data_IF_330103406902
#
_entry.id   IF_330103406902
#
_cell.length_a   1.000
_cell.length_b   1.000
_cell.length_c   1.000
_cell.angle_alpha   90.00
_cell.angle_beta   90.00
_cell.angle_gamma   90.00
#
_symmetry.space_group_name_H-M   'P 1'
#
loop_
_entity.id
_entity.type
_entity.pdbx_description
1 polymer ?
#
# COMPACT_ATOMS: atom_id res chain seq x y z
N UNK A 1 35.91 -26.02 20.78
CA UNK A 1 34.88 -25.35 20.33
C UNK A 1 34.23 -25.07 19.31
N UNK A 2 33.05 -25.88 18.92
CA UNK A 2 32.30 -25.59 17.28
C UNK A 2 31.62 -24.13 17.16
N UNK A 3 32.49 -23.88 16.22
CA UNK A 3 31.81 -22.87 15.27
C UNK A 3 30.02 -22.68 15.22
N UNK A 4 29.00 -22.11 16.13
CA UNK A 4 27.96 -21.67 16.26
C UNK A 4 27.87 -21.89 14.54
N UNK A 5 26.76 -22.33 13.64
CA UNK A 5 26.44 -22.59 12.52
C UNK A 5 25.82 -21.20 12.11
N UNK A 6 26.04 -20.16 11.34
CA UNK A 6 25.16 -19.16 10.29
C UNK A 6 24.03 -19.60 10.99
N UNK A 7 23.12 -18.72 11.45
CA UNK A 7 21.27 -18.87 11.01
C UNK A 7 21.45 -18.87 9.48
N UNK A 8 20.89 -20.04 8.93
CA UNK A 8 20.51 -19.72 7.36
C UNK A 8 19.50 -19.14 7.57
N UNK A 9 19.07 -18.02 6.67
CA UNK A 9 18.05 -17.14 6.48
C UNK A 9 16.60 -18.11 6.36
N UNK A 10 16.26 -18.12 6.82
CA UNK A 10 15.04 -18.94 7.15
C UNK A 10 14.28 -18.43 5.74
N UNK A 11 13.65 -18.48 4.86
CA UNK A 11 12.88 -18.10 3.93
C UNK A 11 11.46 -18.66 4.78
N UNK A 12 10.93 -17.37 5.04
CA UNK A 12 9.51 -16.79 5.02
C UNK A 12 8.82 -16.64 3.96
N UNK A 13 8.54 -17.39 2.61
CA UNK A 13 8.38 -16.10 1.46
C UNK A 13 6.19 -16.12 1.79
N UNK A 14 5.47 -16.48 2.48
CA UNK A 14 4.15 -16.47 2.62
C UNK A 14 3.95 -14.81 3.38
N UNK A 15 2.96 -14.52 2.63
CA UNK A 15 1.89 -13.38 3.56
C UNK A 15 0.62 -14.14 3.19
N UNK A 16 -0.22 -14.31 4.44
CA UNK A 16 -1.26 -15.07 4.63
C UNK A 16 -2.45 -13.87 5.29
N UNK A 17 -3.57 -14.49 5.00
CA UNK A 17 -4.58 -13.82 6.66
C UNK A 17 -5.00 -14.71 7.82
N UNK A 18 -6.15 -13.89 8.63
CA UNK A 18 -6.81 -14.67 9.02
C UNK A 18 -8.34 -14.64 8.83
N UNK A 19 -9.18 -15.61 9.65
CA UNK A 19 -10.13 -15.40 9.28
C UNK A 19 -11.14 -13.92 10.00
N UNK A 20 -10.86 -13.92 11.18
CA UNK A 20 -11.52 -13.11 11.76
C UNK A 20 -10.24 -11.77 12.46
N UNK A 21 -11.17 -10.80 13.33
CA UNK A 21 -9.82 -9.65 14.39
C UNK A 21 -9.75 -10.66 15.51
N UNK A 22 -9.83 -11.91 15.45
CA UNK A 22 -9.41 -12.66 16.62
C UNK A 22 -8.83 -13.62 16.43
N UNK A 23 -7.71 -14.54 16.79
CA UNK A 23 -6.49 -15.22 16.38
C UNK A 23 -7.31 -16.89 17.21
N UNK A 24 -7.73 -17.82 16.15
CA UNK A 24 -7.89 -19.17 16.48
C UNK A 24 -6.57 -19.68 16.79
N UNK A 25 -6.74 -20.64 17.98
CA UNK A 25 -5.40 -22.29 17.77
C UNK A 25 -5.49 -22.08 16.48
N UNK A 26 -5.90 -22.34 15.44
CA UNK A 26 -5.73 -22.89 14.11
C UNK A 26 -4.68 -21.63 13.64
N UNK A 27 -5.10 -20.25 13.83
CA UNK A 27 -4.31 -19.17 13.69
C UNK A 27 -2.90 -19.13 13.88
N UNK A 28 -3.16 -18.89 15.14
CA UNK A 28 -1.89 -19.00 16.11
C UNK A 28 -0.84 -20.29 15.35
N UNK A 29 -0.93 -21.45 15.14
CA UNK A 29 -0.44 -22.37 14.66
C UNK A 29 0.25 -21.73 12.99
N UNK A 30 -0.85 -21.42 12.14
CA UNK A 30 -0.20 -21.09 10.73
C UNK A 30 0.70 -20.01 11.04
N UNK A 31 0.13 -18.84 11.88
CA UNK A 31 1.08 -18.14 12.16
C UNK A 31 2.59 -18.58 12.81
N UNK A 32 2.76 -19.84 13.72
CA UNK A 32 3.54 -20.13 14.10
C UNK A 32 4.62 -21.05 12.46
N UNK A 33 4.12 -20.88 11.80
CA UNK A 33 4.94 -21.93 10.50
C UNK A 33 5.78 -21.06 10.20
N UNK A 34 6.98 -21.82 9.87
CA UNK A 34 8.40 -20.88 9.29
C UNK A 34 8.40 -20.61 7.91
N UNK A 35 7.33 -20.54 7.22
CA UNK A 35 7.31 -20.12 5.89
C UNK A 35 6.29 -18.66 5.79
N UNK A 36 5.74 -18.66 6.93
CA UNK A 36 4.68 -17.46 7.25
C UNK A 36 5.97 -16.58 7.61
N UNK A 37 6.09 -15.24 6.49
CA UNK A 37 6.73 -14.38 6.95
C UNK A 37 5.89 -13.02 7.21
N UNK A 38 4.32 -13.11 7.01
CA UNK A 38 4.01 -11.52 7.28
C UNK A 38 2.07 -12.56 7.38
N UNK A 39 1.60 -11.53 7.49
CA UNK A 39 -0.23 -11.02 7.64
C UNK A 39 -0.61 -10.25 6.75
N UNK A 40 -1.29 -9.87 6.34
CA UNK A 40 -2.14 -9.49 5.42
C UNK A 40 -3.89 -9.14 6.27
N UNK A 41 -3.97 -8.04 6.88
CA UNK A 41 -5.06 -6.90 6.87
C UNK A 41 -6.32 -6.94 6.46
N UNK A 42 -7.17 -6.75 5.99
CA UNK A 42 -8.70 -6.66 5.39
C UNK A 42 -9.50 -5.93 6.34
N UNK A 43 -10.79 -5.23 5.83
CA UNK A 43 -11.64 -4.21 6.61
C UNK A 43 -12.54 -5.97 7.54
N UNK A 44 -12.24 -7.27 7.24
CA UNK A 44 -13.09 -8.22 8.19
C UNK A 44 -12.42 -7.62 9.53
N UNK A 45 -10.75 -7.77 9.55
CA UNK A 45 -10.25 -7.67 11.06
C UNK A 45 -10.54 -6.45 11.58
N UNK A 46 -11.28 -5.26 10.75
CA UNK A 46 -11.39 -3.71 11.91
C UNK A 46 -12.85 -4.35 12.69
N UNK A 47 -12.86 -3.40 14.19
CA UNK A 47 -13.71 -3.52 15.01
C UNK A 47 -13.56 -2.01 15.67
N UNK A 48 -12.43 -1.60 15.67
CA UNK A 48 -11.65 -0.25 16.16
C UNK A 48 -10.17 0.07 16.64
N UNK A 49 -9.48 0.79 16.67
CA UNK A 49 -8.53 1.29 17.49
C UNK A 49 -7.95 -0.12 18.46
N UNK A 50 -8.67 0.15 19.26
CA UNK A 50 -8.37 -0.82 20.37
C UNK A 50 -7.79 -2.46 19.90
N UNK A 51 -8.71 -2.50 19.43
CA UNK A 51 -9.27 -4.18 19.13
C UNK A 51 -7.91 -4.24 17.72
N UNK A 52 -7.67 -3.64 17.30
CA UNK A 52 -6.42 -3.99 16.34
C UNK A 52 -5.24 -3.71 16.70
N UNK A 53 -4.99 -3.15 17.74
CA UNK A 53 -3.46 -2.91 18.74
C UNK A 53 -3.59 -4.17 19.17
N UNK A 54 -4.34 -4.81 19.92
CA UNK A 54 -4.74 -5.92 20.73
C UNK A 54 -4.52 -7.28 19.78
N UNK A 55 -4.83 -7.50 18.59
CA UNK A 55 -4.93 -8.44 17.60
C UNK A 55 -3.14 -8.18 16.56
N UNK A 56 -2.45 -6.85 16.53
CA UNK A 56 -1.54 -6.75 15.53
C UNK A 56 -0.29 -6.96 17.29
N UNK A 57 -0.55 -7.23 18.34
CA UNK A 57 0.08 -7.38 19.58
C UNK A 57 -0.08 -9.12 19.44
N UNK A 58 -1.12 -9.77 19.24
CA UNK A 58 -1.92 -11.23 18.98
C UNK A 58 -0.81 -12.01 18.26
N UNK A 59 -0.49 -11.68 17.00
CA UNK A 59 0.12 -11.98 16.08
C UNK A 59 1.72 -11.34 16.09
N UNK A 60 2.08 -10.40 17.02
CA UNK A 60 3.28 -10.30 17.17
C UNK A 60 3.51 -11.65 18.41
N UNK A 61 2.96 -11.69 19.04
CA UNK A 61 3.28 -12.60 20.58
C UNK A 61 3.43 -13.66 19.91
N UNK A 62 2.80 -14.02 19.28
CA UNK A 62 2.99 -15.68 18.21
C UNK A 62 4.35 -15.79 17.43
N UNK A 63 4.91 -14.60 16.71
CA UNK A 63 5.79 -14.56 16.50
C UNK A 63 6.49 -13.13 15.73
N UNK A 64 7.30 -12.34 16.54
CA UNK A 64 7.78 -11.38 16.53
C UNK A 64 8.14 -10.45 15.45
N UNK A 65 8.77 -11.71 14.59
CA UNK A 65 8.92 -11.44 13.31
C UNK A 65 8.52 -10.98 11.96
N UNK A 66 6.93 -11.32 11.87
CA UNK A 66 5.97 -11.47 11.02
C UNK A 66 6.12 -10.20 10.52
N UNK A 67 5.53 -9.85 9.01
CA UNK A 67 5.14 -8.29 8.85
C UNK A 67 3.71 -8.32 9.01
N UNK A 68 3.11 -7.20 9.28
CA UNK A 68 2.17 -7.40 9.50
C UNK A 68 1.21 -5.71 8.44
N UNK A 69 0.53 -6.38 7.37
CA UNK A 69 0.47 -5.61 6.11
C UNK A 69 -1.42 -5.08 5.86
N UNK A 70 -1.27 -4.06 5.04
CA UNK A 70 -2.70 -3.85 4.99
C UNK A 70 -3.03 -2.87 3.81
N UNK A 71 -4.19 -3.35 2.72
CA UNK A 71 -4.17 -1.80 1.65
C UNK A 71 -4.80 -0.61 2.29
N UNK A 72 -4.17 0.23 2.63
CA UNK A 72 -4.00 1.94 2.95
C UNK A 72 -3.57 2.65 1.46
N UNK A 73 -4.47 2.59 0.55
CA UNK A 73 -3.79 3.77 -0.69
C UNK A 73 -4.51 5.03 -0.22
N UNK A 74 -6.22 5.00 0.19
CA UNK A 74 -6.92 6.34 0.09
C UNK A 74 -7.67 6.42 -0.72
N UNK A 75 -8.94 7.45 -0.42
CA UNK A 75 -10.11 6.66 -1.24
C UNK A 75 -10.81 5.53 -1.08
N UNK A 76 -11.24 4.43 -2.12
CA UNK A 76 -11.92 4.11 -1.82
C UNK A 76 -11.35 2.75 -1.22
N UNK A 77 -10.07 2.50 -1.49
CA UNK A 77 -8.90 1.24 -1.25
C UNK A 77 -8.48 1.93 0.49
N UNK A 78 -9.04 1.84 1.52
CA UNK A 78 -9.12 1.92 2.80
C UNK A 78 -9.62 1.41 3.90
N UNK A 79 -9.07 -0.01 4.38
CA UNK A 79 -9.51 -0.58 5.17
C UNK A 79 -10.14 0.08 5.89
N UNK A 80 -9.33 0.86 7.25
CA UNK A 80 -9.70 1.07 8.81
C UNK A 80 -10.16 2.71 8.15
N UNK A 81 -11.54 2.88 8.37
CA UNK A 81 -12.13 3.85 7.95
C UNK A 81 -12.89 4.80 9.37
N UNK A 82 -12.85 4.13 10.89
CA UNK A 82 -13.85 4.42 11.54
C UNK A 82 -12.93 4.94 13.29
N UNK A 83 -13.71 5.32 13.89
CA UNK A 83 -12.65 5.11 15.61
C UNK A 83 -11.31 6.14 15.33
N UNK A 84 -11.63 7.57 14.39
CA UNK A 84 -10.59 8.20 14.27
C UNK A 84 -9.26 7.91 12.72
N UNK A 85 -9.16 6.93 12.17
CA UNK A 85 -8.85 7.17 11.16
C UNK A 85 -9.32 8.22 10.51
N UNK A 86 -8.09 9.07 9.72
CA UNK A 86 -8.23 10.17 8.61
C UNK A 86 -9.01 9.23 7.14
N UNK A 87 -10.31 10.09 6.51
CA UNK A 87 -10.34 9.38 5.70
C UNK A 87 -9.34 10.38 4.73
N UNK A 88 -8.46 9.04 3.89
CA UNK A 88 -7.46 9.87 2.93
C UNK A 88 -8.62 10.29 1.35
N UNK A 89 -8.15 10.83 0.66
CA UNK A 89 -8.39 10.93 -0.35
C UNK A 89 -8.07 10.06 -1.90
N UNK A 90 -9.08 9.53 -2.69
CA UNK A 90 -8.31 8.80 -3.51
C UNK A 90 -7.14 9.69 -4.78
N UNK A 91 -6.19 8.84 -4.73
CA UNK A 91 -4.54 9.32 -5.30
C UNK A 91 -4.77 10.30 -6.62
N UNK A 92 -5.71 10.54 -7.54
CA UNK A 92 -5.93 11.09 -8.11
C UNK A 92 -6.99 12.58 -7.89
N UNK A 93 -7.22 12.94 -6.85
CA UNK A 93 -7.17 14.06 -6.25
C UNK A 93 -5.78 14.83 -6.47
N UNK A 94 -4.73 14.50 -6.13
CA UNK A 94 -3.65 14.65 -6.22
C UNK A 94 -2.83 15.37 -7.00
N UNK A 95 -3.07 14.33 -8.39
CA UNK A 95 -2.71 14.75 -9.55
C UNK A 95 -3.97 15.83 -10.26
N UNK A 96 -4.95 15.94 -9.81
CA UNK A 96 -5.94 16.92 -10.28
C UNK A 96 -5.84 18.21 -9.36
N UNK A 97 -5.21 18.47 -8.41
CA UNK A 97 -4.62 18.96 -7.62
C UNK A 97 -3.02 19.78 -8.38
N UNK A 98 -2.11 19.15 -8.65
CA UNK A 98 -1.04 19.32 -9.24
C UNK A 98 -1.17 20.10 -10.93
N UNK A 99 -2.85 19.43 -11.73
CA UNK A 99 -2.67 20.10 -13.16
C UNK A 99 -4.10 21.41 -12.79
N UNK A 100 -3.94 21.98 -11.93
CA UNK A 100 -4.68 23.08 -11.40
C UNK A 100 -4.06 24.51 -12.11
N UNK A 101 -4.96 25.42 -12.80
CA UNK A 101 -3.92 26.57 -13.19
C UNK A 101 -3.22 27.20 -12.05
N UNK A 102 -2.39 27.79 -11.97
CA UNK A 102 -1.40 28.13 -11.54
C UNK A 102 -1.11 29.76 -11.11
N UNK A 103 -0.75 30.31 -10.77
CA UNK A 103 -0.04 31.81 -10.47
C UNK A 103 0.95 32.23 -10.64
N UNK A 104 2.23 30.83 -9.97
CA UNK A 104 3.52 31.01 -10.13
C UNK A 104 3.82 29.41 -10.37
N UNK A 105 4.97 29.70 -12.24
CA UNK A 105 5.24 28.10 -12.44
C UNK A 105 5.79 27.31 -11.19
N UNK A 106 5.53 26.39 -11.10
CA UNK A 106 5.50 25.07 -10.50
C UNK A 106 5.33 25.62 -8.81
N UNK A 107 4.39 26.33 -8.62
CA UNK A 107 3.93 26.34 -7.42
C UNK A 107 2.53 25.22 -6.95
N UNK A 108 1.78 24.70 -8.00
CA UNK A 108 0.66 23.08 -8.00
C UNK A 108 1.59 22.10 -7.36
N UNK A 109 2.38 22.13 -8.31
CA UNK A 109 3.39 20.83 -8.26
C UNK A 109 3.77 20.75 -6.78
N UNK A 110 4.44 21.95 -5.99
CA UNK A 110 4.98 22.08 -4.74
C UNK A 110 3.89 21.88 -3.97
N UNK A 111 3.00 22.31 -4.04
CA UNK A 111 1.76 22.23 -2.88
C UNK A 111 1.17 20.47 -3.18
N UNK A 112 1.23 19.99 -4.43
CA UNK A 112 0.47 18.61 -4.60
C UNK A 112 1.61 17.72 -3.90
N UNK A 113 2.57 18.01 -4.10
CA UNK A 113 3.92 16.89 -3.64
C UNK A 113 3.76 17.04 -1.93
N UNK A 114 3.70 18.18 -1.08
CA UNK A 114 3.56 18.51 -0.31
C UNK A 114 2.39 18.16 0.71
N UNK A 115 0.99 17.78 -0.17
CA UNK A 115 -0.12 17.01 0.93
C UNK A 115 -0.02 15.42 0.09
N UNK A 116 0.46 15.23 -0.44
CA UNK A 116 1.16 13.96 -0.61
C UNK A 116 1.79 13.51 0.29
N UNK A 117 2.85 14.04 1.02
CA UNK A 117 3.49 13.66 1.75
C UNK A 117 2.79 13.62 3.48
N UNK A 118 2.41 14.31 3.28
CA UNK A 118 1.05 15.08 4.68
C UNK A 118 0.39 13.98 4.21
N UNK A 119 -0.11 13.25 3.73
CA UNK A 119 -1.30 11.84 3.54
C UNK A 119 -0.29 10.80 3.85
N UNK A 120 0.78 10.75 3.02
CA UNK A 120 1.74 9.66 3.71
C UNK A 120 2.08 9.68 5.05
N UNK A 121 2.08 10.63 5.46
CA UNK A 121 2.44 10.73 7.15
C UNK A 121 1.45 10.64 7.76
N UNK A 122 0.05 11.00 7.67
CA UNK A 122 -1.43 10.86 8.45
C UNK A 122 -1.56 9.13 8.06
N UNK A 123 -0.90 8.60 6.99
CA UNK A 123 -1.76 7.11 6.60
C UNK A 123 -0.65 6.15 7.26
N UNK A 124 0.72 6.30 7.67
CA UNK A 124 1.59 6.22 8.17
C UNK A 124 1.65 5.99 9.43
N UNK A 125 1.13 7.11 10.22
CA UNK A 125 1.47 7.26 11.61
C UNK A 125 0.35 6.50 11.99
N UNK A 126 -1.02 6.38 12.05
CA UNK A 126 -2.35 6.32 12.31
C UNK A 126 -2.06 4.49 11.93
N UNK A 127 -1.42 3.85 11.06
CA UNK A 127 -1.27 2.55 11.01
C UNK A 127 -0.23 1.96 11.97
N UNK A 128 0.68 2.87 11.99
CA UNK A 128 1.80 2.56 13.06
C UNK A 128 1.52 2.22 14.54
N UNK A 129 0.23 3.61 15.13
CA UNK A 129 0.01 3.38 16.38
C UNK A 129 -1.20 2.15 16.41
N UNK A 130 -1.20 1.69 15.46
CA UNK A 130 -1.84 0.52 15.77
C UNK A 130 -1.24 -0.44 15.26
N UNK A 131 0.00 -1.00 15.17
CA UNK A 131 1.43 -2.17 14.97
C UNK A 131 0.98 -2.63 13.61
N UNK A 132 0.38 -1.73 12.75
CA UNK A 132 0.85 -2.55 11.15
C UNK A 132 2.09 -1.69 10.71
N UNK A 133 2.78 -2.58 10.15
CA UNK A 133 4.05 -2.59 9.31
C UNK A 133 3.86 -1.70 7.95
N UNK A 134 3.21 -2.02 7.01
CA UNK A 134 3.13 -1.91 5.48
C UNK A 134 2.23 -1.97 5.15
N UNK A 135 1.91 -1.01 4.16
CA UNK A 135 0.82 -0.69 3.65
C UNK A 135 1.26 -0.76 1.74
N UNK A 136 0.36 -1.72 1.09
CA UNK A 136 0.62 -1.80 -0.01
C UNK A 136 -0.03 -0.43 -0.99
N UNK A 137 0.68 0.41 -0.93
CA UNK A 137 0.94 1.75 -1.76
C UNK A 137 2.45 1.87 -1.85
N UNK A 138 2.42 3.10 -3.22
CA UNK A 138 1.63 3.57 -4.14
C UNK A 138 1.05 3.10 -5.33
N UNK A 139 -0.29 3.33 -5.98
CA UNK A 139 -0.53 2.63 -7.11
C UNK A 139 0.51 3.82 -8.02
N UNK A 140 1.08 2.88 -8.93
CA UNK A 140 2.00 3.62 -9.46
C UNK A 140 1.46 3.47 -11.31
N UNK A 141 0.71 3.19 -11.33
CA UNK A 141 0.04 2.71 -13.11
C UNK A 141 -0.55 3.97 -13.51
N UNK A 142 -0.29 4.30 -14.22
CA UNK A 142 -0.77 5.26 -15.03
C UNK A 142 -2.50 6.03 -15.50
N UNK A 143 -3.09 6.89 -15.45
CA UNK A 143 -4.47 7.06 -15.69
C UNK A 143 -4.77 7.13 -17.08
N UNK A 144 -4.64 6.28 -17.91
CA UNK A 144 -5.14 6.03 -19.05
C UNK A 144 -6.37 6.15 -20.01
N UNK A 145 -7.44 6.52 -18.36
CA UNK A 145 -8.99 6.29 -18.52
C UNK A 145 -9.53 5.14 -18.81
N UNK A 146 -8.96 3.72 -19.20
CA UNK A 146 -9.45 2.73 -19.60
C UNK A 146 -9.87 1.91 -18.56
N UNK A 147 -9.10 1.74 -17.52
CA UNK A 147 -9.05 1.03 -16.47
C UNK A 147 -9.87 1.17 -15.21
N UNK A 148 -11.16 0.43 -15.18
CA UNK A 148 -12.16 0.11 -13.82
C UNK A 148 -11.71 -0.07 -13.01
N UNK A 149 -10.54 -0.77 -12.99
CA UNK A 149 -10.34 -1.68 -11.36
C UNK A 149 -9.19 -0.37 -10.91
N UNK A 150 -8.47 0.39 -11.65
CA UNK A 150 -7.42 1.80 -11.20
C UNK A 150 -8.28 2.47 -11.07
N UNK A 151 -8.94 3.17 -11.80
CA UNK A 151 -9.50 4.49 -12.40
C UNK A 151 -8.98 5.50 -10.99
N UNK A 152 -9.70 6.42 -10.45
CA UNK A 152 -9.58 7.16 -9.64
C UNK A 152 -8.07 6.63 -8.07
N UNK A 153 -7.78 5.08 -8.39
CA UNK A 153 -6.54 5.09 -7.50
C UNK A 153 -5.23 5.57 -8.38
N UNK A 154 -5.22 5.73 -9.86
CA UNK A 154 -4.02 6.32 -10.20
C UNK A 154 -3.16 7.73 -9.73
N UNK A 155 -2.62 8.50 -9.90
CA UNK A 155 -2.32 9.93 -9.53
C UNK A 155 -2.54 10.30 -10.85
N UNK A 156 -2.19 10.65 -11.83
CA UNK A 156 -2.25 10.43 -13.23
C UNK A 156 -2.04 10.33 -14.52
N UNK A 157 -2.04 10.98 -15.83
CA UNK A 157 -2.05 10.28 -16.94
C UNK A 157 -0.18 10.36 -16.98
N UNK A 158 0.44 11.35 -16.48
CA UNK A 158 1.54 11.81 -17.15
C UNK A 158 2.24 10.99 -16.02
N UNK A 159 3.83 10.57 -16.21
CA UNK A 159 4.63 9.10 -15.41
C UNK A 159 5.61 9.87 -14.65
N UNK A 160 5.72 11.20 -14.82
CA UNK A 160 6.37 12.25 -14.12
C UNK A 160 5.53 13.22 -13.47
N UNK A 161 4.91 12.87 -12.76
CA UNK A 161 3.31 13.72 -12.15
C UNK A 161 3.01 12.47 -10.97
N UNK A 162 2.74 11.40 -11.59
CA UNK A 162 2.97 9.75 -10.96
C UNK A 162 4.20 9.59 -10.12
N UNK A 163 5.69 9.63 -10.40
CA UNK A 163 6.64 9.50 -10.17
C UNK A 163 7.15 10.67 -8.94
N UNK A 164 6.51 11.81 -9.11
CA UNK A 164 6.77 13.00 -8.41
C UNK A 164 5.69 12.54 -6.50
N UNK A 165 4.94 12.36 -7.09
CA UNK A 165 3.81 12.33 -5.95
C UNK A 165 3.57 11.31 -5.08
N UNK A 166 4.33 10.20 -6.05
CA UNK A 166 4.08 8.59 -5.13
C UNK A 166 5.74 8.68 -4.46
N UNK A 167 6.35 9.57 -5.11
CA UNK A 167 8.06 9.81 -4.02
C UNK A 167 7.63 10.31 -2.93
N UNK A 168 6.98 11.76 -2.91
CA UNK A 168 6.41 12.64 -2.10
C UNK A 168 5.69 11.64 -1.09
N UNK A 169 4.68 10.94 -1.31
CA UNK A 169 3.57 9.84 -0.25
C UNK A 169 4.56 8.97 0.29
N UNK A 170 5.81 7.96 -0.80
CA UNK A 170 6.53 7.42 -0.02
C UNK A 170 7.78 8.23 0.92
N UNK A 171 8.02 9.17 1.06
CA UNK A 171 8.54 10.14 1.82
C UNK A 171 7.83 10.24 3.05
N UNK A 172 6.59 10.58 3.20
CA UNK A 172 5.55 10.93 4.30
C UNK A 172 5.72 9.18 4.69
N UNK A 173 5.31 7.82 4.03
CA UNK A 173 5.23 6.95 5.06
C UNK A 173 6.47 6.44 5.69
N UNK A 174 7.68 6.71 4.81
CA UNK A 174 9.17 7.02 5.58
C UNK A 174 9.07 7.29 6.87
N UNK A 175 8.96 8.47 7.03
CA UNK A 175 8.97 9.66 8.13
C UNK A 175 8.50 8.48 9.17
N UNK A 176 6.92 8.08 8.72
CA UNK A 176 5.97 7.60 9.93
C UNK A 176 6.25 6.35 10.32
N UNK A 177 7.40 5.50 9.74
CA UNK A 177 8.62 4.24 10.57
C UNK A 177 7.04 3.54 9.51
N UNK A 178 6.71 3.63 8.18
CA UNK A 178 5.99 2.44 7.45
C UNK A 178 6.23 2.24 5.99
N UNK A 179 6.88 0.81 6.25
CA UNK A 179 6.84 0.36 4.82
C UNK A 179 5.67 0.36 3.38
N UNK A 180 6.42 0.28 2.03
CA UNK A 180 5.90 0.41 1.38
C UNK A 180 6.07 -0.18 -0.10
N UNK A 181 4.74 -0.19 -0.83
CA UNK A 181 5.44 -0.94 -2.31
C UNK A 181 4.49 -0.22 -3.61
N UNK A 182 5.28 0.20 -4.33
CA UNK A 182 4.44 0.10 -5.98
C UNK A 182 4.03 -0.93 -6.41
N UNK A 183 2.66 -0.19 -6.99
CA UNK A 183 1.89 -1.43 -7.79
C UNK A 183 1.47 -0.76 -9.16
N UNK A 184 0.57 -1.51 -10.15
CA UNK A 184 0.93 -3.32 -10.16
C UNK A 184 2.17 -3.09 -11.79
N UNK A 185 3.19 -3.64 -11.25
CA UNK A 185 4.33 -3.79 -12.63
C UNK A 185 3.98 -4.46 -13.27
N UNK A 186 4.24 -4.18 -14.49
CA UNK A 186 4.40 -3.90 -14.98
C UNK A 186 3.79 -2.21 -15.39
N UNK A 187 2.71 -2.32 -15.02
CA UNK A 187 1.40 -1.09 -15.35
C UNK A 187 0.00 -1.52 -15.29
N UNK A 188 -1.15 -1.63 -14.47
CA UNK A 188 -2.18 -2.21 -15.09
C UNK A 188 -3.20 -0.88 -15.81
N UNK A 189 -2.36 0.76 -15.44
CA UNK A 189 -3.57 1.39 -15.98
C UNK A 189 -4.03 1.16 -17.37
N UNK A 190 -3.15 0.77 -18.77
CA UNK A 190 -3.87 0.98 -19.62
C UNK A 190 -4.96 -0.18 -20.45
N UNK A 191 -5.38 -1.24 -19.63
CA UNK A 191 -5.78 -2.42 -19.69
C UNK A 191 -7.50 -2.36 -19.31
N UNK A 192 -8.57 -2.48 -19.88
CA UNK A 192 -9.76 -2.02 -19.61
C UNK A 192 -10.05 -2.98 -18.37
N UNK A 193 -9.60 -4.39 -18.74
CA UNK A 193 -10.25 -5.34 -18.47
C UNK A 193 -9.73 -5.53 -16.42
N UNK A 194 -10.70 -6.55 -16.04
CA UNK A 194 -10.57 -6.50 -14.33
C UNK A 194 -9.84 -7.58 -13.94
N UNK A 195 -8.75 -7.87 -13.73
CA UNK A 195 -7.88 -8.86 -13.61
C UNK A 195 -8.56 -9.66 -12.12
N UNK A 196 -9.49 -9.16 -11.31
CA UNK A 196 -10.33 -9.97 -10.63
C UNK A 196 -11.37 -11.70 -11.63
N UNK A 197 -11.73 -10.87 -12.21
CA UNK A 197 -12.44 -11.58 -12.97
C UNK A 197 -11.58 -12.12 -14.58
N UNK A 198 -10.98 -11.05 -14.86
CA UNK A 198 -10.60 -11.82 -16.23
C UNK A 198 -9.62 -11.77 -16.30
N UNK A 199 -8.37 -12.60 -17.13
CA UNK A 199 -6.77 -12.00 -17.35
C UNK A 199 -6.60 -11.08 -18.86
N UNK A 200 -6.31 -9.92 -18.48
CA UNK A 200 -6.04 -8.85 -18.80
C UNK A 200 -4.73 -9.20 -20.04
N UNK A 201 -4.74 -8.50 -21.03
CA UNK A 201 -3.60 -8.51 -22.08
C UNK A 201 -3.34 -6.77 -22.63
N UNK A 202 -2.01 -6.43 -22.06
CA UNK A 202 -1.79 -4.97 -22.70
C UNK A 202 -1.04 -5.36 -24.25
N UNK A 203 -1.49 -5.12 -25.23
CA UNK A 203 -1.11 -5.12 -26.68
C UNK A 203 0.32 -4.48 -27.23
N UNK A 204 0.50 -2.93 -26.43
CA UNK A 204 1.23 -2.38 -26.40
C UNK A 204 3.06 -2.66 -27.14
N UNK A 205 3.55 -2.36 -27.59
CA UNK A 205 5.15 -2.77 -28.08
C UNK A 205 5.72 -2.55 -26.64
N UNK A 206 6.99 -3.64 -26.07
CA UNK A 206 7.84 -3.32 -24.54
C UNK A 206 8.46 -2.10 -24.90
N UNK A 207 8.41 -1.52 -25.96
CA UNK A 207 9.44 0.18 -25.88
C UNK A 207 8.25 0.96 -25.38
N UNK A 208 6.93 0.84 -25.93
CA UNK A 208 5.80 2.04 -25.21
C UNK A 208 5.79 1.20 -23.69
N UNK A 209 5.76 0.49 -23.53
CA UNK A 209 5.38 0.46 -21.68
C UNK A 209 6.42 0.68 -21.25
N UNK A 210 7.61 0.63 -21.59
CA UNK A 210 9.01 0.87 -20.77
C UNK A 210 9.24 2.77 -21.01
N UNK A 211 8.53 3.43 -22.33
CA UNK A 211 9.04 4.97 -21.89
C UNK A 211 7.59 5.04 -21.31
N UNK A 212 6.71 4.97 -20.74
CA UNK A 212 5.37 5.44 -19.53
C UNK A 212 5.16 4.87 -18.37
N UNK A 213 5.15 3.65 -18.51
CA UNK A 213 4.96 2.75 -17.12
C UNK A 213 6.27 2.23 -16.83
N UNK A 214 7.30 1.72 -16.82
CA UNK A 214 8.03 1.20 -16.51
C UNK A 214 9.15 1.58 -15.78
#
# INVERSE_FOLDING_TARGET
MPHALKSAVQHAPLIIDTATGSLSKADQARLAHPLVGGVILFARHWQGRAQLIEQCAAIKAVRPDLLITVDHEGGRVQRFKTDGFTHLPPMAALGRHWLKPEKRPGQRALEAMNIANAAGLVLGSELRACGVDFSFTPVLDLDWGESGVIGDRAFAQDPRIVTALAQALMAGLRQAGVRNCGKHFPGHGFVKADSHTEIPVDKRSRKAIELDDA
#
